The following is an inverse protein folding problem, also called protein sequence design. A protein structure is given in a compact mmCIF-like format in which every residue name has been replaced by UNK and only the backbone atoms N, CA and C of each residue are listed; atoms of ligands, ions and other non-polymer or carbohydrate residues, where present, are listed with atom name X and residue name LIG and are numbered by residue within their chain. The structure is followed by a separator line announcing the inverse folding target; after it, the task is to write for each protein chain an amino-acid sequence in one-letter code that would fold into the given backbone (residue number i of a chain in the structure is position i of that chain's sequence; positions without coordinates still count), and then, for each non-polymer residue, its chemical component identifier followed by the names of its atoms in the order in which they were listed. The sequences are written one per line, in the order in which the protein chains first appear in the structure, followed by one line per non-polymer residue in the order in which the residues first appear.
data_IF_276576614221
#
_entry.id   IF_276576614221
#
_cell.length_a   1.000
_cell.length_b   1.000
_cell.length_c   1.000
_cell.angle_alpha   90.00
_cell.angle_beta   90.00
_cell.angle_gamma   90.00
#
_symmetry.space_group_name_H-M   'P 1'
#
loop_
_entity.id
_entity.type
_entity.pdbx_description
1 polymer ?
#
# COMPACT_ATOMS: atom_id res chain seq x y z
N UNK A 1 12.28 16.22 -12.91
CA UNK A 1 11.14 15.83 -12.57
C UNK A 1 10.64 14.79 -13.52
N UNK A 2 10.40 13.22 -13.44
CA UNK A 2 9.95 12.39 -13.90
C UNK A 2 8.57 12.24 -14.10
N UNK A 3 7.80 12.19 -14.98
CA UNK A 3 6.43 12.69 -15.51
C UNK A 3 5.85 10.85 -15.57
N UNK A 4 4.83 11.04 -15.27
CA UNK A 4 4.26 9.42 -14.60
C UNK A 4 4.19 8.85 -16.24
N UNK A 5 4.62 8.23 -16.32
CA UNK A 5 4.96 6.97 -17.63
C UNK A 5 4.07 6.19 -18.19
N UNK A 6 3.54 5.73 -17.10
CA UNK A 6 2.17 4.78 -17.17
C UNK A 6 0.89 5.48 -17.77
N UNK A 7 0.68 6.57 -16.90
CA UNK A 7 -0.38 7.18 -17.98
C UNK A 7 0.07 8.15 -19.17
N UNK A 8 0.98 8.55 -19.61
CA UNK A 8 1.24 8.82 -20.94
C UNK A 8 0.90 7.22 -21.62
N UNK A 9 1.54 6.15 -21.33
CA UNK A 9 1.46 5.02 -22.34
C UNK A 9 0.33 5.03 -22.52
N UNK A 10 -0.73 4.86 -21.35
CA UNK A 10 -2.21 4.83 -21.75
C UNK A 10 -3.11 5.84 -22.67
N UNK A 11 -2.52 6.88 -22.45
CA UNK A 11 -3.22 7.95 -23.18
C UNK A 11 -2.37 8.15 -24.60
N UNK A 12 -1.49 7.34 -24.88
CA UNK A 12 -0.97 6.90 -26.64
C UNK A 12 -1.75 5.85 -26.95
N UNK A 13 -2.19 5.09 -26.27
CA UNK A 13 -2.80 3.87 -26.37
C UNK A 13 -4.49 4.15 -27.06
N UNK A 14 -5.05 5.35 -26.28
CA UNK A 14 -6.42 5.90 -26.55
C UNK A 14 -6.20 6.53 -27.55
N UNK A 15 -5.59 7.65 -27.99
CA UNK A 15 -4.78 8.49 -29.49
C UNK A 15 -4.69 7.37 -30.53
N UNK A 16 -3.53 6.26 -30.66
CA UNK A 16 -3.06 5.67 -31.81
C UNK A 16 -4.87 4.59 -32.30
N UNK A 17 -5.45 4.18 -31.05
CA UNK A 17 -6.53 3.78 -31.36
C UNK A 17 -8.15 4.31 -31.73
N UNK A 18 -8.04 6.06 -31.99
CA UNK A 18 -8.97 6.70 -32.21
C UNK A 18 -10.17 6.29 -31.67
N UNK A 19 -9.68 6.19 -30.10
CA UNK A 19 -11.23 6.32 -29.00
C UNK A 19 -11.19 7.32 -28.09
N UNK A 20 -12.04 7.63 -27.16
CA UNK A 20 -11.33 8.82 -26.61
C UNK A 20 -12.13 8.14 -24.79
N UNK A 21 -11.36 9.26 -24.45
CA UNK A 21 -11.48 8.99 -22.67
C UNK A 21 -12.81 8.37 -22.42
N UNK A 22 -13.95 8.98 -22.68
CA UNK A 22 -15.30 8.64 -22.27
C UNK A 22 -15.62 7.05 -22.11
N UNK A 23 -15.13 6.45 -23.46
CA UNK A 23 -14.97 5.27 -24.27
C UNK A 23 -14.35 4.31 -23.12
N UNK A 24 -13.64 4.48 -22.72
CA UNK A 24 -12.49 3.29 -21.42
C UNK A 24 -12.75 3.79 -20.22
N UNK A 25 -13.24 4.81 -19.97
CA UNK A 25 -13.32 5.44 -18.41
C UNK A 25 -15.04 4.52 -18.54
N UNK A 26 -16.28 4.46 -19.12
CA UNK A 26 -17.19 3.53 -19.40
C UNK A 26 -17.42 1.98 -18.76
N UNK A 27 -16.13 1.58 -19.84
CA UNK A 27 -15.30 0.48 -19.29
C UNK A 27 -14.74 -0.11 -18.10
N UNK A 28 -14.34 0.77 -17.89
CA UNK A 28 -14.11 0.45 -15.83
C UNK A 28 -15.13 1.21 -14.78
N UNK A 29 -15.94 1.55 -15.35
CA UNK A 29 -17.45 1.82 -14.33
C UNK A 29 -17.29 3.62 -13.78
N UNK A 30 -16.48 4.31 -14.74
CA UNK A 30 -16.55 5.95 -14.66
C UNK A 30 -16.96 6.19 -15.46
N UNK A 31 -18.10 7.15 -14.96
CA UNK A 31 -19.20 8.02 -15.61
C UNK A 31 -18.71 9.45 -15.31
N UNK A 32 -19.00 10.75 -16.34
CA UNK A 32 -18.76 11.86 -16.42
C UNK A 32 -19.50 12.63 -14.80
N UNK A 33 -19.17 13.33 -14.66
CA UNK A 33 -19.57 14.01 -13.00
C UNK A 33 -21.13 15.15 -14.32
N UNK A 34 -22.35 15.27 -13.25
CA UNK A 34 -23.58 15.63 -13.27
C UNK A 34 -23.86 16.43 -14.59
N UNK A 35 -22.78 16.94 -15.17
CA UNK A 35 -22.90 18.17 -16.24
C UNK A 35 -22.71 17.55 -17.91
N UNK A 36 -22.69 16.14 -18.01
CA UNK A 36 -22.72 15.57 -19.19
C UNK A 36 -24.11 14.35 -19.88
N UNK A 37 -25.01 14.53 -20.06
CA UNK A 37 -26.09 13.63 -20.05
C UNK A 37 -25.82 12.91 -20.95
N UNK A 38 -24.98 13.28 -22.23
CA UNK A 38 -25.33 12.49 -23.32
C UNK A 38 -24.23 11.61 -24.02
N UNK A 39 -24.63 10.15 -24.00
CA UNK A 39 -23.85 9.31 -24.95
C UNK A 39 -23.90 7.94 -24.85
N UNK A 40 -24.61 7.53 -25.70
CA UNK A 40 -24.24 5.90 -26.26
C UNK A 40 -22.49 5.87 -26.36
N UNK A 41 -21.57 5.21 -25.59
CA UNK A 41 -20.56 4.74 -26.17
C UNK A 41 -20.11 3.70 -26.29
N UNK A 42 -19.59 3.12 -27.22
CA UNK A 42 -19.14 1.75 -27.78
C UNK A 42 -18.11 1.58 -26.72
N UNK A 43 -18.54 0.19 -26.13
CA UNK A 43 -16.93 -0.24 -24.83
C UNK A 43 -15.81 0.02 -25.35
N UNK A 44 -15.15 0.19 -24.71
CA UNK A 44 -13.70 0.31 -25.27
C UNK A 44 -12.75 -1.12 -25.14
N UNK A 45 -12.03 -1.12 -26.78
CA UNK A 45 -11.04 -2.56 -26.63
C UNK A 45 -9.86 -2.19 -26.23
N UNK A 46 -9.16 -1.55 -25.44
CA UNK A 46 -8.35 -1.20 -24.73
C UNK A 46 -8.07 -1.85 -23.80
N UNK A 47 -7.08 -2.59 -23.89
CA UNK A 47 -6.13 -3.82 -22.52
C UNK A 47 -5.53 -2.86 -21.93
N UNK A 48 -5.78 -2.63 -20.51
CA UNK A 48 -4.79 -1.72 -19.99
C UNK A 48 -4.33 -2.99 -18.56
N UNK A 49 -2.57 -2.92 -18.71
CA UNK A 49 -2.29 -3.91 -17.27
C UNK A 49 -3.31 -3.25 -15.59
N UNK A 50 -2.83 -3.90 -14.43
CA UNK A 50 -3.55 -3.50 -13.49
C UNK A 50 -2.67 -1.89 -12.97
N UNK A 51 -1.54 -1.77 -13.51
CA UNK A 51 -0.86 -0.32 -12.73
C UNK A 51 -1.55 0.56 -14.01
N UNK A 52 -1.33 0.69 -14.77
CA UNK A 52 -2.05 1.27 -15.69
C UNK A 52 -3.23 1.97 -15.95
N UNK A 53 -4.19 0.78 -15.50
CA UNK A 53 -5.54 1.16 -15.27
C UNK A 53 -5.86 1.72 -13.72
N UNK A 54 -5.12 1.69 -13.09
CA UNK A 54 -4.71 2.02 -11.64
C UNK A 54 -4.16 3.69 -12.05
N UNK A 55 -3.31 3.97 -12.61
CA UNK A 55 -3.17 5.56 -13.16
C UNK A 55 -4.19 5.91 -13.75
N UNK A 56 -4.69 5.06 -14.67
CA UNK A 56 -5.73 6.31 -15.61
C UNK A 56 -6.72 6.44 -14.00
N UNK A 57 -7.74 5.80 -13.96
CA UNK A 57 -8.57 6.01 -12.53
C UNK A 57 -7.68 7.29 -11.85
N UNK A 58 -7.18 7.05 -11.72
CA UNK A 58 -6.56 8.85 -10.63
C UNK A 58 -6.78 9.80 -11.76
N UNK A 59 -6.33 9.25 -13.11
CA UNK A 59 -6.57 10.60 -14.24
C UNK A 59 -8.15 10.88 -14.40
N UNK A 60 -8.99 10.02 -14.27
CA UNK A 60 -10.37 10.09 -14.42
C UNK A 60 -10.93 10.83 -13.12
N UNK A 61 -10.54 10.43 -12.25
CA UNK A 61 -10.94 11.22 -10.82
C UNK A 61 -10.22 12.62 -10.88
N UNK A 62 -9.51 13.30 -11.65
CA UNK A 62 -8.99 14.27 -11.04
C UNK A 62 -10.07 15.26 -12.69
N UNK A 63 -10.32 14.32 -13.83
CA UNK A 63 -11.15 15.35 -14.43
C UNK A 63 -12.49 15.43 -13.95
N UNK A 64 -12.83 14.59 -12.97
CA UNK A 64 -14.25 14.73 -12.28
C UNK A 64 -15.06 13.55 -12.69
N UNK A 65 -14.62 12.69 -13.21
CA UNK A 65 -15.29 11.28 -13.31
C UNK A 65 -15.37 10.46 -11.94
N UNK A 66 -16.59 10.32 -11.63
CA UNK A 66 -17.17 9.26 -10.46
C UNK A 66 -17.35 7.92 -10.92
N UNK A 67 -17.11 7.26 -10.42
CA UNK A 67 -17.07 5.78 -9.83
C UNK A 67 -18.36 4.97 -9.57
N UNK A 68 -18.63 4.14 -11.08
CA UNK A 68 -20.60 3.71 -10.46
C UNK A 68 -20.48 2.73 -9.95
N UNK A 69 -19.16 1.67 -9.95
CA UNK A 69 -19.28 0.50 -9.43
C UNK A 69 -19.19 0.60 -7.45
N UNK A 70 -20.51 0.43 -6.76
CA UNK A 70 -20.40 0.42 -5.51
C UNK A 70 -19.75 -0.71 -4.41
N UNK A 71 -19.35 -1.54 -5.05
CA UNK A 71 -19.02 -3.06 -4.43
C UNK A 71 -17.57 -2.90 -4.70
N UNK A 72 -16.63 -2.98 -3.47
CA UNK A 72 -15.48 -3.01 -3.50
C UNK A 72 -14.72 -4.62 -3.33
N UNK A 73 -15.03 -5.34 -4.53
CA UNK A 73 -14.66 -7.02 -4.99
C UNK A 73 -12.79 -6.78 -5.50
N UNK A 74 -12.05 -7.76 -5.23
CA UNK A 74 -11.11 -8.17 -5.55
C UNK A 74 -10.78 -7.88 -6.83
N UNK A 75 -11.75 -7.91 -7.78
CA UNK A 75 -11.38 -7.35 -9.25
C UNK A 75 -11.76 -6.03 -9.87
N UNK A 76 -12.29 -5.19 -8.64
CA UNK A 76 -12.38 -3.64 -8.67
C UNK A 76 -10.77 -3.11 -8.15
N UNK A 77 -10.50 -4.10 -7.18
CA UNK A 77 -8.73 -3.54 -6.79
C UNK A 77 -7.93 -2.25 -7.60
N UNK A 78 -7.73 -1.19 -8.08
CA UNK A 78 -7.04 -0.57 -8.25
C UNK A 78 -7.95 0.04 -9.25
N UNK A 79 -9.63 0.30 -9.05
CA UNK A 79 -10.71 0.85 -10.12
C UNK A 79 -11.15 1.60 -8.88
N UNK A 80 -11.86 1.20 -7.54
CA UNK A 80 -12.91 1.84 -7.00
C UNK A 80 -12.03 1.81 -5.54
N UNK A 81 -11.03 1.01 -5.42
CA UNK A 81 -10.22 1.37 -3.95
C UNK A 81 -8.78 0.81 -4.05
N UNK A 82 -8.00 0.42 -3.31
CA UNK A 82 -6.70 -0.13 -3.44
C UNK A 82 -6.45 -0.92 -2.34
N UNK A 83 -6.12 -1.99 -2.33
CA UNK A 83 -6.26 -3.21 -1.72
C UNK A 83 -4.33 -3.28 -1.15
N UNK A 84 -4.06 -3.07 0.16
CA UNK A 84 -3.15 -2.92 0.68
C UNK A 84 -2.42 -4.34 0.81
N UNK A 85 -2.32 -5.43 0.29
CA UNK A 85 -2.09 -6.24 0.05
C UNK A 85 -1.02 -7.20 -0.91
N UNK A 86 0.13 -7.94 -0.43
CA UNK A 86 0.88 -8.36 -1.54
C UNK A 86 0.48 -9.43 -2.49
N UNK A 87 -0.46 -10.12 -2.75
CA UNK A 87 -1.37 -10.43 -3.59
C UNK A 87 -2.17 -9.03 -4.07
N UNK A 88 -2.16 -8.37 -3.92
CA UNK A 88 -3.48 -7.31 -4.46
C UNK A 88 -2.93 -6.84 -6.17
N UNK A 89 -4.09 -6.34 -6.37
CA UNK A 89 -3.76 -6.51 -8.29
C UNK A 89 -2.75 -5.34 -8.60
N UNK A 90 -2.76 -4.47 -7.93
CA UNK A 90 -1.73 -2.84 -8.11
C UNK A 90 -0.29 -3.30 -7.37
N UNK A 91 0.69 -3.03 -7.80
CA UNK A 91 1.92 -2.72 -7.49
C UNK A 91 2.26 -2.19 -6.70
N UNK A 92 1.18 -0.66 -6.03
CA UNK A 92 1.53 0.54 -5.00
C UNK A 92 0.66 -1.07 -3.83
N UNK A 93 -0.03 -1.36 -4.26
CA UNK A 93 -1.04 -1.95 -2.74
C UNK A 93 0.07 -3.14 -2.63
N UNK A 94 0.65 -4.01 -3.40
CA UNK A 94 1.48 -4.67 -3.11
C UNK A 94 2.69 -4.01 -2.18
N UNK A 95 3.56 -3.38 -2.64
CA UNK A 95 4.44 -2.33 -2.63
C UNK A 95 4.15 -2.23 -0.89
N UNK A 96 2.88 -1.42 -0.05
CA UNK A 96 2.48 -0.92 0.95
C UNK A 96 2.25 -2.27 2.01
N UNK A 97 2.20 -3.70 1.43
CA UNK A 97 1.69 -4.82 2.11
C UNK A 97 3.52 -4.86 3.13
N UNK A 98 2.79 -5.59 4.18
CA UNK A 98 3.86 -5.64 5.12
C UNK A 98 4.93 -6.68 4.70
N UNK A 99 4.03 -7.77 4.15
CA UNK A 99 4.98 -8.91 3.42
C UNK A 99 6.32 -8.34 2.16
N UNK A 100 5.94 -7.17 1.77
CA UNK A 100 6.65 -6.94 0.38
C UNK A 100 8.83 -6.59 0.84
N UNK A 101 9.17 -7.09 0.15
CA UNK A 101 10.72 -6.74 0.23
C UNK A 101 11.33 -6.28 -1.24
N UNK A 102 12.11 -5.66 -0.98
CA UNK A 102 12.16 -4.95 -2.19
C UNK A 102 13.33 -6.33 -3.58
N UNK A 103 13.02 -5.92 -4.56
CA UNK A 103 13.52 -6.83 -5.49
C UNK A 103 15.02 -6.99 -5.49
N UNK A 104 16.07 -6.48 -4.29
CA UNK A 104 17.19 -6.22 -4.85
C UNK A 104 17.79 -6.84 -3.85
N UNK A 105 16.64 -7.19 -2.48
CA UNK A 105 16.79 -7.42 -0.76
C UNK A 105 17.70 -6.50 0.09
N UNK A 106 17.12 -5.08 -0.28
CA UNK A 106 17.74 -3.95 0.56
C UNK A 106 17.01 -3.77 1.62
N UNK A 107 17.15 -3.66 2.77
CA UNK A 107 16.57 -3.50 4.06
C UNK A 107 15.80 -2.51 4.42
N UNK A 108 14.86 -2.32 4.81
CA UNK A 108 14.30 -0.92 5.76
C UNK A 108 14.68 -0.90 7.04
N UNK A 109 15.00 1.09 6.96
CA UNK A 109 15.65 1.38 8.07
C UNK A 109 14.38 1.24 9.53
N UNK A 110 14.76 0.84 10.42
CA UNK A 110 13.76 1.20 11.94
C UNK A 110 15.03 2.14 12.77
N UNK A 111 14.28 1.87 13.67
CA UNK A 111 14.72 2.53 15.47
C UNK A 111 15.46 1.50 15.96
N UNK A 112 14.94 -0.06 15.33
CA UNK A 112 15.90 -0.99 15.65
C UNK A 112 16.49 -2.21 15.07
N UNK A 113 17.37 -1.02 13.98
CA UNK A 113 18.26 -1.85 12.80
C UNK A 113 17.43 -1.71 11.91
N UNK A 114 18.14 -2.55 11.33
CA UNK A 114 17.44 -2.80 9.64
C UNK A 114 16.38 -4.35 9.28
N UNK A 115 15.08 -4.51 8.60
CA UNK A 115 14.73 -5.55 8.44
C UNK A 115 14.09 -5.61 6.94
N UNK A 116 13.94 -6.62 6.29
CA UNK A 116 14.01 -7.05 4.97
C UNK A 116 12.37 -6.87 4.64
N UNK A 117 11.39 -7.06 5.83
CA UNK A 117 10.01 -6.86 5.30
C UNK A 117 9.41 -6.16 6.99
N UNK A 118 8.84 -5.45 6.46
CA UNK A 118 7.55 -5.14 7.57
C UNK A 118 6.97 -5.83 8.55
N UNK A 119 6.67 -7.37 8.05
CA UNK A 119 5.84 -8.02 8.57
C UNK A 119 7.29 -8.67 9.77
N UNK A 120 8.72 -8.74 9.62
CA UNK A 120 9.57 -8.96 10.19
C UNK A 120 9.48 -8.05 11.48
N UNK A 121 9.31 -6.87 11.21
CA UNK A 121 9.39 -5.68 11.89
C UNK A 121 8.71 -6.13 13.19
N UNK A 122 7.29 -6.23 12.71
CA UNK A 122 5.81 -6.42 13.37
C UNK A 122 6.47 -7.62 14.34
N UNK A 123 6.91 -8.80 13.91
CA UNK A 123 6.59 -9.50 14.64
C UNK A 123 8.13 -9.25 15.92
N UNK A 124 8.96 -8.78 15.49
CA UNK A 124 10.03 -8.09 16.61
C UNK A 124 9.36 -7.18 17.58
N UNK A 125 8.46 -6.16 16.89
CA UNK A 125 7.80 -5.21 17.58
C UNK A 125 6.74 -6.14 18.83
N UNK A 126 6.16 -7.12 18.49
CA UNK A 126 5.51 -7.65 19.17
C UNK A 126 6.04 -8.54 20.47
N UNK A 127 7.41 -8.73 20.32
CA UNK A 127 7.81 -9.42 21.59
C UNK A 127 8.68 -8.20 22.20
N UNK A 128 9.16 -6.71 21.72
CA UNK A 128 8.85 -6.35 22.16
C UNK A 128 8.53 -5.58 23.49
N UNK A 129 6.97 -5.16 22.89
CA UNK A 129 5.90 -5.14 23.77
C UNK A 129 5.39 -6.17 24.96
N UNK A 130 5.73 -7.40 24.69
CA UNK A 130 5.93 -8.38 25.75
C UNK A 130 6.99 -8.31 27.15
N UNK A 131 8.73 -7.41 26.01
CA UNK A 131 9.57 -7.06 27.94
C UNK A 131 8.99 -6.05 27.97
N UNK A 132 8.36 -4.98 27.87
CA UNK A 132 7.66 -3.72 28.47
C UNK A 132 6.49 -4.62 29.09
N UNK A 133 6.16 -5.37 28.95
CA UNK A 133 4.84 -5.64 30.06
C UNK A 133 5.58 -6.69 31.14
N UNK A 134 6.87 -7.06 30.64
CA UNK A 134 8.05 -7.76 32.35
C UNK A 134 8.12 -6.97 32.82
N UNK A 135 8.03 -5.57 32.86
CA UNK A 135 8.68 -4.39 33.25
C UNK A 135 10.31 -4.24 32.45
N UNK A 136 10.44 -4.65 32.00
CA UNK A 136 12.33 -5.01 31.14
C UNK A 136 12.18 -3.40 30.77
N UNK A 137 12.95 -2.20 30.46
CA UNK A 137 12.98 -1.50 30.22
C UNK A 137 13.71 -1.36 28.70
N UNK A 138 13.99 -0.12 27.69
CA UNK A 138 14.29 -0.47 26.59
C UNK A 138 15.53 -0.86 26.78
N UNK A 139 16.47 -0.82 27.43
CA UNK A 139 17.72 -1.19 27.89
C UNK A 139 18.10 -2.91 27.49
N UNK A 140 16.75 -3.28 27.97
CA UNK A 140 17.23 -4.75 27.86
C UNK A 140 16.93 -5.36 26.44
N UNK A 141 16.85 -4.41 25.01
CA UNK A 141 16.91 -5.13 23.78
C UNK A 141 18.01 -5.56 23.19
N UNK A 142 19.37 -5.06 24.18
CA UNK A 142 20.34 -6.25 24.07
C UNK A 142 20.32 -7.78 24.50
N UNK A 143 19.81 -7.94 25.87
CA UNK A 143 19.29 -8.57 26.34
C UNK A 143 18.82 -9.81 25.64
N UNK A 144 17.78 -9.34 25.15
CA UNK A 144 16.98 -10.11 24.30
C UNK A 144 17.22 -10.88 22.58
N UNK A 145 18.09 -10.18 22.09
CA UNK A 145 18.85 -10.70 20.87
C UNK A 145 20.15 -11.91 21.25
N UNK A 146 20.52 -11.63 22.61
CA UNK A 146 21.47 -12.81 23.48
C UNK A 146 20.81 -13.56 24.00
N UNK A 147 19.60 -13.69 24.88
CA UNK A 147 18.67 -14.93 25.00
C UNK A 147 18.07 -15.88 24.64
N UNK A 148 17.46 -14.84 23.32
CA UNK A 148 16.96 -15.23 22.00
C UNK A 148 17.36 -15.20 20.84
N UNK A 149 18.62 -15.91 20.14
CA UNK A 149 19.17 -15.09 19.01
C UNK A 149 18.14 -15.59 17.92
N UNK A 150 17.62 -16.23 17.40
CA UNK A 150 16.91 -16.57 16.57
C UNK A 150 16.03 -15.03 16.13
N UNK A 151 16.12 -14.33 17.12
CA UNK A 151 15.23 -12.87 16.96
C UNK A 151 15.68 -12.38 15.91
N UNK A 152 16.98 -12.25 15.50
CA UNK A 152 17.61 -11.71 14.57
C UNK A 152 17.22 -12.21 13.14
N UNK A 153 16.79 -13.44 13.04
CA UNK A 153 16.60 -13.90 11.85
C UNK A 153 15.09 -13.70 11.52
N UNK A 154 14.20 -12.95 11.96
CA UNK A 154 13.13 -11.62 11.66
C UNK A 154 13.71 -10.51 10.83
N UNK A 155 15.04 -10.20 11.13
CA UNK A 155 15.43 -8.68 10.29
C UNK A 155 15.86 -9.62 8.49
N UNK A 156 15.71 -10.41 8.29
CA UNK A 156 16.25 -11.51 7.16
C UNK A 156 15.46 -11.72 6.06
N UNK A 157 14.26 -12.51 7.20
CA UNK A 157 13.15 -13.40 6.35
C UNK A 157 12.24 -12.90 5.75
N UNK A 158 11.35 -13.67 4.49
CA UNK A 158 10.46 -12.99 4.07
C UNK A 158 8.92 -12.85 4.52
N UNK A 159 8.44 -12.37 4.54
CA UNK A 159 7.21 -11.83 5.18
C UNK A 159 6.34 -13.14 5.14
N UNK A 160 6.17 -14.44 4.36
CA UNK A 160 5.49 -15.64 4.96
C UNK A 160 6.27 -16.34 5.68
N UNK A 161 8.12 -16.59 5.78
CA UNK A 161 8.81 -17.04 6.75
C UNK A 161 8.82 -16.56 8.15
N UNK A 162 8.48 -15.00 8.18
CA UNK A 162 8.41 -14.27 9.24
C UNK A 162 7.11 -14.64 10.41
N UNK A 163 6.39 -14.82 9.34
CA UNK A 163 4.88 -15.63 10.04
C UNK A 163 5.15 -16.82 11.15
N UNK A 164 5.96 -17.63 10.09
CA UNK A 164 5.97 -19.18 10.86
C UNK A 164 6.69 -18.70 12.34
N UNK A 165 8.32 -18.04 11.80
CA UNK A 165 9.13 -17.89 12.68
C UNK A 165 8.76 -17.26 13.99
N UNK A 166 8.07 -16.39 13.60
CA UNK A 166 7.50 -15.23 14.94
C UNK A 166 6.54 -15.59 15.66
N UNK A 167 5.46 -16.54 15.12
CA UNK A 167 4.63 -17.39 16.26
C UNK A 167 5.58 -18.48 16.72
N UNK A 168 6.56 -19.08 16.14
CA UNK A 168 7.12 -20.01 17.08
C UNK A 168 8.14 -19.23 18.30
N UNK A 169 8.90 -18.34 17.75
CA UNK A 169 9.52 -17.37 18.82
C UNK A 169 8.41 -16.69 19.93
N UNK A 170 6.96 -16.60 19.97
CA UNK A 170 6.13 -15.63 20.78
C UNK A 170 5.48 -16.79 21.77
N UNK A 171 5.55 -18.31 20.69
CA UNK A 171 5.34 -19.08 21.72
C UNK A 171 6.07 -19.61 22.55
N UNK A 172 7.31 -19.81 22.17
CA UNK A 172 8.51 -19.76 23.03
C UNK A 172 9.02 -18.76 24.57
N UNK A 173 8.45 -17.74 24.33
CA UNK A 173 9.05 -16.53 24.99
C UNK A 173 7.98 -16.49 25.94
N UNK A 174 6.84 -16.04 25.46
CA UNK A 174 5.62 -16.21 26.32
C UNK A 174 5.00 -17.24 26.56
N UNK A 175 5.83 -18.15 26.78
CA UNK A 175 5.36 -19.62 27.18
C UNK A 175 4.95 -19.65 28.51
N UNK A 176 4.21 -20.45 28.97
CA UNK A 176 3.31 -20.07 31.03
C UNK A 176 2.91 -18.67 31.29
N UNK A 177 2.66 -17.70 30.53
CA UNK A 177 2.74 -16.48 31.11
C UNK A 177 1.05 -16.28 30.77
N UNK A 178 0.34 -15.04 31.23
CA UNK A 178 -0.92 -14.64 30.67
C UNK A 178 -1.13 -13.85 30.31
N UNK A 179 0.17 -13.56 29.78
CA UNK A 179 0.21 -12.40 28.65
C UNK A 179 -0.41 -13.14 27.11
N UNK A 180 -1.53 -11.78 27.04
CA UNK A 180 -2.15 -11.52 25.56
C UNK A 180 -1.50 -10.63 24.77
N UNK A 181 -1.55 -10.82 23.87
CA UNK A 181 -0.86 -9.50 22.72
C UNK A 181 -2.55 -9.66 22.31
N UNK A 182 -2.55 -8.08 22.68
CA UNK A 182 -3.48 -7.11 21.99
C UNK A 182 -3.06 -6.59 21.11
N UNK A 183 -3.59 -4.61 21.31
CA UNK A 183 -2.96 -4.02 20.23
C UNK A 183 -1.40 -3.34 20.48
N UNK A 184 -1.00 -3.13 19.42
CA UNK A 184 0.51 -2.49 19.83
C UNK A 184 0.19 -1.87 21.45
N UNK A 185 1.19 -0.92 21.92
CA UNK A 185 1.70 -0.22 22.65
C UNK A 185 2.05 1.16 22.19
N UNK A 186 1.71 2.03 22.93
CA UNK A 186 2.00 3.11 21.75
C UNK A 186 3.51 3.43 21.67
N UNK A 187 4.40 2.91 22.66
CA UNK A 187 5.75 2.61 21.78
C UNK A 187 5.87 1.86 20.14
N UNK A 188 5.54 0.82 20.57
CA UNK A 188 5.52 -0.21 19.21
C UNK A 188 4.72 0.60 18.13
N UNK A 189 3.76 1.06 18.20
CA UNK A 189 2.69 1.77 17.21
C UNK A 189 3.96 2.90 16.33
N UNK A 190 4.02 3.78 17.27
CA UNK A 190 5.16 4.80 17.29
C UNK A 190 6.36 4.43 16.22
N UNK A 191 6.91 3.28 16.31
CA UNK A 191 7.92 2.23 16.09
C UNK A 191 7.68 2.00 14.56
N UNK A 192 6.68 1.09 14.29
CA UNK A 192 6.04 0.77 13.20
C UNK A 192 5.49 1.92 12.19
N UNK A 193 5.02 2.69 12.72
CA UNK A 193 4.68 4.03 11.74
C UNK A 193 5.94 4.82 11.14
N UNK A 194 6.77 4.97 12.34
CA UNK A 194 8.19 5.55 11.78
C UNK A 194 8.87 4.54 10.45
N UNK A 195 8.84 3.22 10.70
CA UNK A 195 9.68 2.15 9.61
C UNK A 195 8.27 2.19 8.62
N UNK A 196 6.97 2.44 8.71
CA UNK A 196 6.59 2.32 7.19
C UNK A 196 6.22 3.74 6.64
N UNK A 197 6.46 4.53 7.08
CA UNK A 197 7.16 6.14 6.73
C UNK A 197 8.48 5.96 6.12
N UNK A 198 9.45 5.31 6.55
CA UNK A 198 10.63 5.27 5.71
C UNK A 198 10.51 4.75 4.68
N UNK A 199 9.66 3.64 4.48
CA UNK A 199 9.14 3.06 3.18
C UNK A 199 8.82 3.59 2.56
N UNK A 200 8.01 4.50 2.54
CA UNK A 200 7.02 5.02 1.69
C UNK A 200 7.63 6.37 1.06
N UNK A 201 8.47 6.39 1.58
CA UNK A 201 9.58 7.54 0.97
C UNK A 201 10.65 6.82 0.29
N UNK A 202 10.87 5.82 1.16
CA UNK A 202 12.71 4.78 0.02
C UNK A 202 11.72 4.51 -1.08
N UNK A 203 10.55 3.59 -0.98
CA UNK A 203 9.51 2.80 -2.09
C UNK A 203 9.61 4.36 -3.19
N UNK A 204 9.64 3.58 -4.91
CA UNK A 204 9.32 4.83 -5.66
C UNK A 204 8.45 3.52 -6.77
N UNK A 205 7.21 4.34 -7.21
CA UNK A 205 6.35 3.51 -8.28
C UNK A 205 5.90 4.81 -9.19
N UNK A 206 6.13 4.27 -10.35
CA UNK A 206 6.50 5.02 -11.42
C UNK A 206 7.61 6.41 -11.29
N UNK A 207 8.36 6.59 -11.08
CA UNK A 207 8.83 7.17 -10.38
C UNK A 207 9.09 8.12 -9.59
N UNK A 208 8.02 8.70 -8.64
CA UNK A 208 7.38 9.20 -7.70
C UNK A 208 7.88 8.24 -6.56
N UNK A 209 8.10 8.93 -5.62
CA UNK A 209 8.07 8.03 -3.84
C UNK A 209 6.44 7.26 -3.39
N UNK A 210 6.55 6.55 -3.01
CA UNK A 210 5.69 6.18 -2.65
C UNK A 210 4.77 6.47 -1.73
N UNK A 211 4.91 7.51 -0.80
CA UNK A 211 3.92 7.84 0.33
C UNK A 211 3.40 9.53 -1.12
N UNK A 212 4.07 10.34 -1.88
CA UNK A 212 3.41 10.48 -2.61
C UNK A 212 2.27 10.47 -3.65
N UNK A 213 2.42 9.33 -4.37
CA UNK A 213 1.63 8.15 -4.94
C UNK A 213 0.17 8.31 -4.22
N UNK A 214 0.66 8.35 -2.95
CA UNK A 214 -1.00 7.32 -2.01
C UNK A 214 -1.51 8.98 -1.43
N UNK A 215 -0.91 9.59 -0.66
CA UNK A 215 -1.22 11.48 -1.02
C UNK A 215 -2.08 11.45 -2.05
N UNK A 216 -1.96 11.11 -3.24
CA UNK A 216 -2.65 11.65 -4.12
C UNK A 216 -3.59 11.08 -4.46
N UNK A 217 -3.51 9.60 -4.24
CA UNK A 217 -4.83 8.66 -3.92
C UNK A 217 -5.77 9.02 -3.01
N UNK A 218 -5.24 9.67 -1.95
CA UNK A 218 -6.26 9.98 -0.66
C UNK A 218 -7.00 11.25 -1.17
N UNK A 219 -6.62 12.09 -1.54
CA UNK A 219 -6.63 13.08 -2.63
C UNK A 219 -8.23 13.30 -3.04
N UNK A 220 -7.56 12.97 -4.08
CA UNK A 220 -8.62 12.12 -5.11
C UNK A 220 -9.98 10.67 -4.76
N UNK A 221 -9.76 10.60 -3.08
CA UNK A 221 -10.98 10.13 -2.89
C UNK A 221 -10.85 8.79 -2.77
N UNK A 222 -10.00 8.14 -3.19
CA UNK A 222 -9.83 6.55 -3.66
C UNK A 222 -9.42 5.70 -2.06
N UNK A 223 -10.54 4.95 -1.87
CA UNK A 223 -10.31 4.33 0.06
C UNK A 223 -9.09 3.10 -0.15
N UNK A 224 -8.49 2.96 0.91
CA UNK A 224 -7.47 2.17 1.19
C UNK A 224 -8.11 1.03 1.82
N UNK A 225 -7.82 -0.05 1.50
CA UNK A 225 -8.54 -1.39 2.08
C UNK A 225 -7.59 -2.34 2.27
N UNK A 226 -8.30 -3.48 3.73
CA UNK A 226 -6.96 -4.87 3.51
C UNK A 226 -7.97 -5.91 3.93
N UNK A 227 -7.88 -6.63 2.73
CA UNK A 227 -8.26 -7.97 2.72
C UNK A 227 -7.72 -8.61 1.85
N UNK A 228 -7.56 -10.12 2.37
CA UNK A 228 -7.24 -11.84 1.40
C UNK A 228 -8.12 -11.61 -0.05
N UNK A 229 -7.51 -12.27 -1.20
CA UNK A 229 -7.99 -13.19 -1.84
C UNK A 229 -8.06 -14.40 -1.55
N UNK A 230 -9.29 -15.26 -1.17
CA UNK A 230 -9.00 -17.34 -1.46
C UNK A 230 -10.05 -16.83 -2.22
N UNK A 231 -10.03 -17.87 -3.36
CA UNK A 231 -11.04 -18.31 -4.26
C UNK A 231 -11.88 -17.30 -4.75
N UNK A 232 -11.21 -16.37 -5.34
CA UNK A 232 -11.70 -14.97 -6.11
C UNK A 232 -12.52 -14.21 -5.10
N UNK A 233 -12.73 -14.48 -3.35
CA UNK A 233 -13.16 -13.81 -2.62
C UNK A 233 -12.56 -12.98 -1.60
N UNK A 234 -13.03 -11.89 -1.34
CA UNK A 234 -12.22 -10.83 -0.01
C UNK A 234 -12.67 -11.41 1.04
N UNK A 235 -11.63 -11.56 1.90
CA UNK A 235 -11.52 -12.23 3.29
C UNK A 235 -10.89 -11.27 4.32
N UNK A 236 -12.01 -10.73 4.69
CA UNK A 236 -11.43 -9.16 5.90
C UNK A 236 -10.99 -9.61 7.06
N UNK A 237 -9.62 -9.65 7.04
CA UNK A 237 -8.84 -10.52 8.66
C UNK A 237 -9.04 -9.65 10.20
N UNK A 238 -9.52 -9.92 11.01
CA UNK A 238 -9.69 -8.77 12.17
C UNK A 238 -8.44 -7.84 11.85
N UNK A 239 -8.98 -6.38 12.52
CA UNK A 239 -8.47 -5.52 12.35
C UNK A 239 -7.81 -5.32 10.98
N UNK A 240 -8.58 -5.60 10.05
CA UNK A 240 -8.36 -5.63 8.70
C UNK A 240 -8.24 -3.31 8.25
N UNK A 241 -8.60 -2.51 9.46
CA UNK A 241 -8.51 -1.36 9.36
C UNK A 241 -7.32 -0.75 9.87
N UNK A 242 -6.42 -1.40 10.98
CA UNK A 242 -4.85 -1.15 11.49
C UNK A 242 -4.18 -0.40 10.46
N UNK A 243 -3.77 -1.33 9.65
CA UNK A 243 -2.76 -0.88 8.18
C UNK A 243 -3.72 0.32 7.48
N UNK A 244 -4.44 0.29 6.66
CA UNK A 244 -5.19 1.87 6.05
C UNK A 244 -5.54 2.51 6.85
N UNK A 245 -5.80 2.67 8.21
CA UNK A 245 -6.08 3.66 8.65
C UNK A 245 -4.55 4.83 8.96
N UNK A 246 -3.30 4.07 9.21
CA UNK A 246 -2.12 4.06 9.68
C UNK A 246 -1.39 5.08 8.61
N UNK A 247 -1.85 4.18 6.91
CA UNK A 247 -1.58 4.76 5.96
C UNK A 247 -2.35 6.34 5.95
N UNK A 248 -3.62 6.27 6.41
CA UNK A 248 -4.22 7.54 5.77
C UNK A 248 -3.31 8.30 6.77
N UNK A 249 -3.04 8.28 8.28
CA UNK A 249 -2.69 9.09 8.83
C UNK A 249 -1.50 9.79 8.67
N UNK A 250 -0.63 8.83 8.14
CA UNK A 250 0.33 9.35 7.61
C UNK A 250 0.39 10.28 6.25
N UNK A 251 -0.32 9.73 5.84
CA UNK A 251 -0.47 10.78 4.36
C UNK A 251 -0.84 12.24 4.16
N UNK A 252 -2.15 12.00 5.61
CA UNK A 252 -2.97 13.46 6.40
C UNK A 252 -1.58 14.32 6.59
N UNK A 253 -0.54 13.94 7.12
CA UNK A 253 0.14 14.87 8.43
C UNK A 253 1.66 14.86 7.66
N UNK A 254 1.99 14.31 6.95
CA UNK A 254 3.11 14.40 6.19
C UNK A 254 3.44 14.49 4.90
N UNK A 255 3.94 15.72 4.81
CA UNK A 255 4.59 16.15 3.11
C UNK A 255 5.64 15.48 2.71
N UNK A 256 5.50 14.60 1.67
CA UNK A 256 6.63 14.23 1.12
C UNK A 256 7.35 14.92 0.11
N UNK A 257 7.23 16.33 -0.07
CA UNK A 257 7.97 17.06 -0.74
C UNK A 257 8.60 16.84 -1.98
N UNK A 258 7.71 15.60 -2.79
CA UNK A 258 8.28 15.09 -4.23
C UNK A 258 7.21 15.59 -4.98
N UNK A 259 7.42 16.70 -5.58
CA UNK A 259 6.58 16.89 -6.94
C UNK A 259 6.65 16.05 -8.11
N UNK A 260 6.81 14.88 -7.94
CA UNK A 260 6.75 14.17 -9.41
C UNK A 260 5.62 13.43 -9.51
N UNK A 261 4.92 12.96 -8.93
CA UNK A 261 3.42 12.44 -9.17
C UNK A 261 2.63 13.55 -9.81
N UNK A 262 2.79 14.06 -10.63
CA UNK A 262 1.85 15.06 -11.30
C UNK A 262 1.24 14.65 -12.44
N UNK A 263 -0.23 13.88 -11.79
CA UNK A 263 -0.87 13.21 -13.47
C UNK A 263 -1.58 14.81 -14.25
N UNK A 264 -1.27 16.37 -14.37
CA UNK A 264 -1.83 17.42 -14.33
C UNK A 264 -1.16 18.08 -15.46
N UNK A 265 0.76 17.43 -15.34
CA UNK A 265 1.46 18.12 -16.33
C UNK A 265 1.58 17.00 -17.55
N UNK A 266 1.08 15.93 -17.44
CA UNK A 266 0.74 14.87 -18.67
C UNK A 266 -0.09 15.25 -19.79
N UNK A 267 -1.33 15.17 -19.11
CA UNK A 267 -2.62 16.04 -19.75
C UNK A 267 -2.28 17.24 -20.68
N UNK A 268 -1.65 17.97 -20.14
CA UNK A 268 -1.24 19.30 -20.75
C UNK A 268 -0.36 19.13 -21.72
N UNK A 269 1.26 18.55 -21.43
CA UNK A 269 1.80 17.95 -22.39
C UNK A 269 1.49 17.65 -23.64
N UNK A 270 0.60 16.59 -23.74
CA UNK A 270 -0.60 15.94 -24.64
C UNK A 270 -1.74 16.58 -25.50
N UNK A 271 -1.88 17.85 -25.10
CA UNK A 271 -2.94 19.00 -25.86
C UNK A 271 -4.31 18.23 -25.12
N UNK A 272 -4.56 17.40 -24.46
CA UNK A 272 -5.84 17.03 -24.05
C UNK A 272 -6.57 17.76 -22.81
N UNK A 273 -6.28 19.02 -22.63
CA UNK A 273 -7.12 19.83 -21.90
C UNK A 273 -6.76 21.03 -22.52
#
# INVERSE_FOLDING_TARGET
MSEPQLLRSVLKKIKSQGEDNQALALTLGYQPGRNNPNGYVNASNIVLTPDERFVYVLYLRRLGYVCALPEKLPFTDGINHLNLYSNGRTTVGKMISNFYAQPNGAKFDTIHGQFLTLEGYYHYLRIVDYLFYKGYGINALGRLETEYPDIRLLRTLTGAECIQRGRRLKASIYGGTDYRPGEFSDYANGAFQNALLRKLRLLKFDGSCLGNVLSYCHSMGLPFLHYYVMNGRAITPPHSEWLPNLVVSIVENIDFNDTTFDITSVSESMGLI
#
